data_IF_765321054230
#
_entry.id   IF_765321054230
#
_cell.length_a   1.000
_cell.length_b   1.000
_cell.length_c   1.000
_cell.angle_alpha   90.00
_cell.angle_beta   90.00
_cell.angle_gamma   90.00
#
_symmetry.space_group_name_H-M   'P 1'
#
loop_
_entity.id
_entity.type
_entity.pdbx_description
1 polymer ?
#
# COMPACT_ATOMS: atom_id res chain seq x y z
N UNK A 1 -18.70 -9.08 60.97
CA UNK A 1 -18.59 -9.52 59.91
C UNK A 1 -19.06 -8.97 58.96
N UNK A 2 -17.99 -8.03 57.65
CA UNK A 2 -18.51 -8.06 56.50
C UNK A 2 -17.50 -7.75 55.82
N UNK A 3 -17.06 -8.46 54.66
CA UNK A 3 -16.46 -8.75 53.78
C UNK A 3 -15.89 -7.31 53.15
N UNK A 4 -14.57 -6.90 53.08
CA UNK A 4 -14.10 -6.23 52.14
C UNK A 4 -13.90 -6.93 50.97
N UNK A 5 -14.97 -6.52 49.50
CA UNK A 5 -14.94 -6.56 48.03
C UNK A 5 -13.78 -6.02 47.28
N UNK A 6 -12.89 -6.84 47.17
CA UNK A 6 -11.71 -6.69 46.22
C UNK A 6 -12.41 -5.89 45.10
N UNK A 7 -11.95 -4.61 44.78
CA UNK A 7 -12.18 -4.41 42.75
C UNK A 7 -11.04 -4.98 41.77
N UNK A 8 -11.55 -6.37 41.36
CA UNK A 8 -10.73 -6.58 40.86
C UNK A 8 -10.97 -5.51 39.14
N UNK A 9 -9.72 -5.48 38.49
CA UNK A 9 -9.56 -4.63 37.46
C UNK A 9 -9.25 -5.77 36.41
N UNK A 10 -9.94 -5.77 35.54
CA UNK A 10 -9.92 -6.70 34.53
C UNK A 10 -9.34 -6.44 33.70
N UNK A 11 -7.77 -6.30 33.17
CA UNK A 11 -6.92 -6.20 32.00
C UNK A 11 -7.72 -7.11 30.77
N UNK A 12 -8.39 -6.08 30.38
CA UNK A 12 -8.95 -6.80 29.04
C UNK A 12 -7.95 -6.64 28.19
N UNK A 13 -7.48 -7.70 27.72
CA UNK A 13 -5.83 -7.76 26.61
C UNK A 13 -6.88 -7.01 25.44
N UNK A 14 -6.06 -5.75 25.03
CA UNK A 14 -6.43 -4.79 24.04
C UNK A 14 -5.98 -6.11 22.59
N UNK A 15 -6.94 -6.86 22.01
CA UNK A 15 -7.00 -7.26 20.77
C UNK A 15 -5.31 -6.63 20.09
N UNK A 16 -4.83 -6.85 19.83
CA UNK A 16 -3.92 -6.44 18.51
C UNK A 16 -4.69 -6.33 17.41
N UNK A 17 -5.05 -4.81 16.74
CA UNK A 17 -5.98 -4.85 16.09
C UNK A 17 -5.35 -4.75 14.33
N UNK A 18 -4.91 -6.39 13.83
CA UNK A 18 -3.83 -6.07 12.71
C UNK A 18 -4.94 -5.74 11.63
N UNK A 19 -3.71 -4.67 11.36
CA UNK A 19 -4.25 -3.87 10.01
C UNK A 19 -4.26 -4.94 8.90
N UNK A 20 -5.19 -4.39 7.82
CA UNK A 20 -5.80 -5.38 6.45
C UNK A 20 -4.61 -5.50 5.99
N UNK A 21 -3.81 -4.41 5.40
CA UNK A 21 -2.47 -4.48 4.76
C UNK A 21 -1.64 -5.17 5.35
N UNK A 22 -1.65 -5.45 6.58
CA UNK A 22 -0.50 -6.58 7.32
C UNK A 22 -1.05 -7.82 7.08
N UNK A 23 -2.59 -7.99 6.48
CA UNK A 23 -3.20 -9.60 6.74
C UNK A 23 -2.61 -9.95 5.03
N UNK A 24 -2.79 -8.81 4.25
CA UNK A 24 -2.76 -8.92 2.74
C UNK A 24 -1.27 -9.39 2.32
N UNK A 25 -0.22 -8.89 3.40
CA UNK A 25 1.08 -8.73 2.96
C UNK A 25 1.43 -8.09 1.56
N UNK A 26 0.69 -6.35 1.74
CA UNK A 26 0.94 -5.61 1.14
C UNK A 26 1.29 -4.39 1.47
N UNK A 27 2.75 -3.68 1.12
CA UNK A 27 3.11 -2.30 1.53
C UNK A 27 2.02 -0.79 1.73
N UNK A 28 1.04 -1.34 0.43
CA UNK A 28 0.67 -0.26 0.14
C UNK A 28 -1.01 0.08 1.50
N UNK A 29 -1.35 0.46 1.93
CA UNK A 29 -2.12 1.11 2.79
C UNK A 29 -3.75 0.63 2.04
N UNK A 30 -3.97 -0.68 2.39
CA UNK A 30 -5.53 -0.86 2.09
C UNK A 30 -6.75 -0.12 2.43
N UNK A 31 -6.69 -0.17 4.14
CA UNK A 31 -7.92 0.99 4.32
C UNK A 31 -8.04 2.00 3.76
N UNK A 32 -6.89 3.20 3.27
CA UNK A 32 -6.86 4.29 2.88
C UNK A 32 -7.16 4.22 1.31
N UNK A 33 -6.64 3.20 0.61
CA UNK A 33 -7.40 2.92 -0.89
C UNK A 33 -8.86 2.47 -0.74
N UNK A 34 -9.61 1.72 -0.11
CA UNK A 34 -11.17 2.11 0.39
C UNK A 34 -11.52 3.23 0.52
N UNK A 35 -10.85 3.93 1.10
CA UNK A 35 -11.30 5.20 2.02
C UNK A 35 -11.81 6.33 0.39
N UNK A 36 -10.43 6.06 -0.58
CA UNK A 36 -10.04 6.96 -1.35
C UNK A 36 -11.59 6.21 -2.50
N UNK A 37 -11.53 5.30 -2.87
CA UNK A 37 -12.32 4.32 -3.87
C UNK A 37 -14.17 4.65 -3.36
N UNK A 38 -14.78 4.84 -1.81
CA UNK A 38 -15.53 5.64 -1.55
C UNK A 38 -15.77 6.93 -1.54
N UNK A 39 -14.79 8.20 -1.95
CA UNK A 39 -15.01 8.87 -2.07
C UNK A 39 -15.45 9.78 -3.32
N UNK A 40 -14.55 8.89 -4.43
CA UNK A 40 -14.41 8.95 -5.88
C UNK A 40 -15.58 8.49 -6.49
N UNK A 41 -16.03 7.10 -5.89
CA UNK A 41 -17.27 6.38 -6.50
C UNK A 41 -18.37 6.32 -5.52
N UNK A 42 -19.33 7.09 -6.61
CA UNK A 42 -20.74 7.43 -5.87
C UNK A 42 -21.86 5.77 -5.87
N UNK A 43 -20.95 4.69 -5.67
CA UNK A 43 -21.20 3.61 -5.32
C UNK A 43 -21.03 3.44 -4.03
N UNK A 44 -22.44 2.60 -3.50
CA UNK A 44 -22.56 2.76 -1.81
C UNK A 44 -22.02 1.76 -0.80
N UNK A 45 -21.65 0.63 -1.82
CA UNK A 45 -20.96 -1.09 -1.89
C UNK A 45 -19.46 -0.95 -3.13
N UNK A 46 -18.51 -1.00 -1.79
CA UNK A 46 -17.42 -2.02 -2.37
C UNK A 46 -17.47 -3.52 -2.05
N UNK A 47 -17.15 -4.18 -2.88
CA UNK A 47 -16.61 -5.26 -2.24
C UNK A 47 -15.27 -5.65 -1.40
N UNK A 48 -15.43 -6.16 -0.54
CA UNK A 48 -14.43 -6.24 0.07
C UNK A 48 -12.94 -6.85 -0.22
N UNK A 49 -12.85 -7.28 -1.33
CA UNK A 49 -11.29 -7.75 -2.25
C UNK A 49 -11.17 -6.51 -3.07
N UNK A 50 -12.30 -5.47 -3.43
CA UNK A 50 -12.14 -4.50 -4.40
C UNK A 50 -10.69 -3.30 -4.05
N UNK A 51 -10.86 -3.32 -2.71
CA UNK A 51 -9.24 -2.48 -2.34
C UNK A 51 -8.15 -3.08 -1.81
N UNK A 52 -8.25 -4.39 -1.86
CA UNK A 52 -6.99 -5.38 -2.07
C UNK A 52 -6.55 -5.62 -3.06
N UNK A 53 -7.50 -5.73 -4.07
CA UNK A 53 -6.85 -6.06 -5.73
C UNK A 53 -6.32 -4.95 -6.09
N UNK A 54 -6.73 -3.90 -6.01
CA UNK A 54 -6.09 -2.40 -6.40
C UNK A 54 -4.90 -2.18 -5.53
N UNK A 55 -4.87 -1.72 -4.21
CA UNK A 55 -3.57 -1.73 -3.99
C UNK A 55 -2.66 -2.56 -4.25
N UNK A 56 -2.94 -4.28 -4.98
CA UNK A 56 -1.62 -5.37 -4.85
C UNK A 56 -1.55 -4.61 -6.61
N UNK A 57 -2.23 -3.85 -7.47
CA UNK A 57 -2.06 -3.59 -8.75
C UNK A 57 -1.06 -2.60 -8.45
N UNK A 58 -1.77 -1.78 -7.86
CA UNK A 58 -0.54 -0.23 -7.48
C UNK A 58 0.90 -0.78 -7.24
N UNK A 59 1.08 -1.39 -5.90
CA UNK A 59 2.06 -1.92 -5.28
C UNK A 59 3.07 -2.49 -6.60
N UNK A 60 2.58 -3.39 -7.43
CA UNK A 60 3.42 -4.09 -8.54
C UNK A 60 3.94 -3.35 -9.99
N UNK A 61 2.85 -2.46 -10.18
CA UNK A 61 3.52 -0.84 -10.74
C UNK A 61 4.10 -0.36 -10.28
N UNK A 62 4.07 0.08 -9.28
CA UNK A 62 5.23 1.19 -8.53
C UNK A 62 6.73 0.15 -8.43
N UNK A 63 6.43 -0.79 -7.47
CA UNK A 63 7.47 -1.50 -7.88
C UNK A 63 8.23 -1.61 -8.92
N UNK A 64 7.92 -1.93 -10.16
CA UNK A 64 8.22 -2.58 -10.98
C UNK A 64 8.96 -1.34 -11.83
N UNK A 65 7.95 0.15 -11.58
CA UNK A 65 8.87 1.57 -12.12
C UNK A 65 9.96 1.42 -11.43
N UNK A 66 10.05 1.55 -10.22
CA UNK A 66 11.40 1.78 -9.28
C UNK A 66 12.28 0.81 -9.23
N UNK A 67 12.18 -0.51 -9.60
CA UNK A 67 13.07 -1.37 -10.00
C UNK A 67 13.84 -1.05 -11.31
N UNK A 68 13.06 -0.72 -12.40
CA UNK A 68 13.69 -0.19 -13.45
C UNK A 68 14.59 1.44 -13.64
N UNK A 69 13.99 2.28 -12.85
CA UNK A 69 14.51 3.86 -12.45
C UNK A 69 15.92 3.05 -11.12
N UNK A 70 15.75 2.26 -11.19
CA UNK A 70 17.24 1.83 -9.69
C UNK A 70 18.14 1.37 -10.36
N UNK A 71 18.08 0.56 -11.75
CA UNK A 71 18.63 -0.15 -12.53
C UNK A 71 19.05 1.36 -13.65
N UNK A 72 18.20 1.92 -13.75
CA UNK A 72 19.05 3.56 -14.31
C UNK A 72 19.61 4.04 -13.55
N UNK A 73 19.28 4.21 -12.31
CA UNK A 73 19.86 5.49 -11.30
C UNK A 73 22.05 4.32 -11.06
N UNK A 74 21.80 3.06 -11.08
CA UNK A 74 23.25 2.36 -10.64
C UNK A 74 23.67 2.29 -11.92
N UNK A 75 23.39 2.34 -13.43
CA UNK A 75 23.92 2.53 -14.53
C UNK A 75 24.70 3.85 -15.08
N UNK A 76 24.31 4.90 -14.20
CA UNK A 76 24.50 6.32 -14.55
C UNK A 76 25.41 6.98 -12.98
N UNK A 77 25.46 5.48 -12.32
CA UNK A 77 26.89 5.43 -10.78
C UNK A 77 25.85 6.66 -9.72
N UNK A 78 24.71 6.73 -10.29
CA UNK A 78 24.07 7.42 -9.05
C UNK A 78 23.31 7.05 -8.07
N UNK A 79 23.19 6.87 -6.55
CA UNK A 79 22.82 6.50 -5.62
C UNK A 79 21.59 7.04 -5.40
N UNK A 80 20.86 8.13 -5.97
CA UNK A 80 19.64 8.72 -5.66
C UNK A 80 18.63 8.72 -7.42
N UNK A 81 17.59 8.02 -7.36
CA UNK A 81 16.82 8.04 -8.10
C UNK A 81 16.13 9.25 -8.82
N UNK A 82 16.76 9.67 -9.65
CA UNK A 82 16.63 11.41 -9.78
C UNK A 82 14.94 11.42 -11.24
N UNK A 83 14.41 12.15 -11.48
CA UNK A 83 13.52 12.34 -12.59
C UNK A 83 13.99 11.74 -13.80
N UNK A 84 15.18 12.08 -14.42
CA UNK A 84 15.90 11.49 -15.16
C UNK A 84 15.83 9.87 -15.56
N UNK A 85 16.28 9.26 -14.44
CA UNK A 85 16.44 8.00 -14.31
C UNK A 85 14.84 7.05 -14.57
N UNK A 86 14.30 8.16 -13.94
CA UNK A 86 12.59 7.34 -14.46
C UNK A 86 12.12 7.58 -15.70
N UNK A 87 12.47 8.84 -16.73
CA UNK A 87 11.91 9.35 -18.14
C UNK A 87 12.78 7.98 -18.65
N UNK A 88 14.05 7.96 -18.36
CA UNK A 88 14.69 6.98 -19.48
C UNK A 88 14.33 5.66 -19.17
N UNK A 89 13.73 4.92 -17.99
CA UNK A 89 13.04 4.10 -17.51
C UNK A 89 11.85 3.52 -18.31
N UNK A 90 10.97 4.75 -18.30
CA UNK A 90 9.62 4.59 -19.26
C UNK A 90 9.74 4.71 -20.35
N UNK A 91 10.85 5.50 -21.02
CA UNK A 91 10.82 5.67 -22.70
C UNK A 91 11.86 4.19 -23.33
N UNK A 92 12.28 3.10 -22.15
CA UNK A 92 13.00 2.30 -22.95
C UNK A 92 11.55 0.97 -22.52
N UNK A 93 11.00 1.30 -21.69
CA UNK A 93 9.97 -0.02 -21.40
C UNK A 93 8.45 0.73 -22.08
N UNK A 94 8.91 0.03 -23.50
CA UNK A 94 7.32 -0.33 -24.72
C UNK A 94 5.87 -0.14 -23.50
N UNK A 95 5.87 -1.32 -22.68
CA UNK A 95 4.57 -1.16 -21.77
C UNK A 95 4.39 -0.61 -20.44
N UNK A 96 5.31 0.18 -20.20
CA UNK A 96 4.87 1.22 -19.88
C UNK A 96 4.78 2.61 -20.00
N UNK A 97 5.41 3.21 -20.85
CA UNK A 97 4.94 4.30 -21.97
C UNK A 97 3.95 3.90 -23.09
N UNK A 98 3.46 2.96 -23.09
CA UNK A 98 1.98 2.61 -23.56
C UNK A 98 0.68 2.63 -22.20
N UNK A 99 1.34 2.42 -21.28
CA UNK A 99 0.07 2.63 -20.35
C UNK A 99 0.51 4.03 -19.91
N UNK A 100 1.24 4.92 -20.20
CA UNK A 100 1.55 6.25 -19.33
C UNK A 100 0.89 7.39 -20.68
N UNK A 101 1.15 6.89 -21.84
CA UNK A 101 0.54 7.50 -22.96
C UNK A 101 -0.46 8.22 -22.85
#
# INVERSE_FOLDING_TARGET
MSGRRGHCYSYRRRKCVLFRSRRTELQFPVSQVERLLRESCSTQHLSPSTPVFLAGVLQYLTANILDLAGKEALSNHKMRITPEHLQRALDRNQHLSCLLE
#
